data_IF_479378013457
#
_entry.id   IF_479378013457
#
_cell.length_a   1.000
_cell.length_b   1.000
_cell.length_c   1.000
_cell.angle_alpha   90.00
_cell.angle_beta   90.00
_cell.angle_gamma   90.00
#
_symmetry.space_group_name_H-M   'P 1'
#
loop_
_entity.id
_entity.type
_entity.pdbx_description
1 polymer ?
#
# COMPACT_ATOMS: atom_id res chain seq x y z
N UNK A 1 -78.48 -49.29 -18.50
CA UNK A 1 -77.06 -48.46 -19.51
C UNK A 1 -77.11 -47.30 -19.22
N UNK A 2 -76.29 -47.11 -18.38
CA UNK A 2 -76.15 -45.27 -18.35
C UNK A 2 -74.46 -44.84 -19.52
N UNK A 3 -75.08 -44.11 -20.17
CA UNK A 3 -73.83 -43.57 -21.30
C UNK A 3 -73.21 -42.28 -20.86
N UNK A 4 -72.12 -42.48 -20.52
CA UNK A 4 -71.31 -41.57 -20.13
C UNK A 4 -70.58 -40.54 -21.32
N UNK A 5 -71.18 -39.39 -21.74
CA UNK A 5 -70.91 -38.18 -22.05
C UNK A 5 -69.43 -37.99 -21.83
N UNK A 6 -68.90 -38.33 -22.28
CA UNK A 6 -67.73 -37.87 -22.42
C UNK A 6 -67.44 -35.68 -23.06
N UNK A 7 -67.40 -35.34 -22.01
CA UNK A 7 -67.02 -33.78 -22.67
C UNK A 7 -66.19 -33.81 -23.69
N UNK A 8 -66.42 -32.96 -24.02
CA UNK A 8 -65.75 -32.91 -25.73
C UNK A 8 -65.00 -31.23 -25.33
N UNK A 9 -63.37 -31.74 -24.98
CA UNK A 9 -62.48 -30.95 -24.59
C UNK A 9 -62.81 -29.46 -25.82
N UNK A 10 -62.74 -28.74 -25.72
CA UNK A 10 -63.35 -27.11 -26.87
C UNK A 10 -61.77 -27.14 -27.69
N UNK A 11 -61.28 -27.60 -28.67
CA UNK A 11 -60.61 -27.34 -29.29
C UNK A 11 -59.58 -25.31 -29.03
N UNK A 12 -58.71 -25.69 -28.30
CA UNK A 12 -58.08 -24.48 -27.92
C UNK A 12 -57.96 -23.85 -29.58
N UNK A 13 -58.42 -22.49 -29.31
CA UNK A 13 -57.98 -21.66 -30.29
C UNK A 13 -56.71 -21.42 -30.62
N UNK A 14 -56.09 -21.16 -31.80
CA UNK A 14 -54.49 -20.73 -31.78
C UNK A 14 -54.03 -19.78 -31.41
N UNK A 15 -54.99 -18.60 -31.15
CA UNK A 15 -54.80 -17.29 -30.05
C UNK A 15 -54.64 -17.66 -28.73
N UNK A 16 -54.82 -18.67 -28.50
CA UNK A 16 -54.91 -19.20 -26.85
C UNK A 16 -53.26 -19.60 -26.60
N UNK A 17 -53.17 -20.59 -27.14
CA UNK A 17 -51.50 -20.87 -27.21
C UNK A 17 -50.32 -20.02 -27.36
N UNK A 18 -50.94 -18.96 -28.40
CA UNK A 18 -49.88 -17.37 -28.28
C UNK A 18 -50.29 -16.91 -27.25
N UNK A 19 -51.07 -16.84 -26.88
CA UNK A 19 -51.32 -15.59 -25.28
C UNK A 19 -50.66 -16.19 -24.16
N UNK A 20 -50.80 -17.56 -24.31
CA UNK A 20 -49.71 -18.62 -23.52
C UNK A 20 -48.28 -18.30 -22.91
N UNK A 21 -48.22 -19.05 -24.77
CA UNK A 21 -46.64 -18.45 -25.40
C UNK A 21 -46.33 -16.92 -24.90
N UNK A 22 -47.17 -15.83 -25.05
CA UNK A 22 -46.30 -14.49 -25.07
C UNK A 22 -46.25 -14.11 -23.15
N UNK A 23 -46.95 -14.76 -22.31
CA UNK A 23 -46.97 -14.53 -21.04
C UNK A 23 -45.38 -15.03 -20.52
N UNK A 24 -46.00 -16.78 -20.60
CA UNK A 24 -44.45 -16.85 -20.35
C UNK A 24 -43.07 -16.28 -20.58
N UNK A 25 -42.87 -15.63 -22.42
CA UNK A 25 -41.66 -14.98 -22.65
C UNK A 25 -41.62 -13.88 -21.90
N UNK A 26 -43.02 -13.11 -21.95
CA UNK A 26 -42.39 -11.65 -20.91
C UNK A 26 -42.06 -12.02 -19.21
N UNK A 27 -42.69 -12.93 -19.21
CA UNK A 27 -42.26 -13.19 -17.31
C UNK A 27 -40.67 -13.70 -17.44
N UNK A 28 -40.55 -14.82 -18.59
CA UNK A 28 -38.50 -14.78 -18.24
C UNK A 28 -38.25 -13.56 -18.81
N UNK A 29 -38.56 -12.88 -19.85
CA UNK A 29 -37.97 -11.50 -20.77
C UNK A 29 -37.99 -10.52 -19.51
N UNK A 30 -38.67 -10.12 -18.31
CA UNK A 30 -38.93 -8.94 -17.14
C UNK A 30 -37.76 -9.93 -16.13
N UNK A 31 -38.06 -11.09 -16.08
CA UNK A 31 -37.07 -11.39 -14.99
C UNK A 31 -35.55 -11.20 -15.67
N UNK A 32 -35.18 -11.49 -16.46
CA UNK A 32 -34.06 -11.00 -17.38
C UNK A 32 -33.47 -9.80 -17.14
N UNK A 33 -34.43 -8.72 -17.71
CA UNK A 33 -33.88 -7.25 -17.49
C UNK A 33 -34.24 -6.71 -16.02
N UNK A 34 -34.76 -7.50 -15.15
CA UNK A 34 -34.66 -7.44 -13.57
C UNK A 34 -33.54 -7.51 -13.05
N UNK A 35 -33.07 -8.68 -13.38
CA UNK A 35 -31.23 -8.93 -13.08
C UNK A 35 -30.19 -8.33 -13.77
N UNK A 36 -30.37 -8.10 -15.22
CA UNK A 36 -29.40 -6.75 -15.87
C UNK A 36 -29.54 -5.45 -14.68
N UNK A 37 -30.59 -5.29 -14.38
CA UNK A 37 -30.64 -3.69 -13.61
C UNK A 37 -30.24 -4.46 -12.20
N UNK A 38 -30.04 -5.43 -11.30
CA UNK A 38 -29.30 -5.44 -10.43
C UNK A 38 -28.04 -5.60 -10.72
N UNK A 39 -27.39 -6.16 -11.62
CA UNK A 39 -26.26 -6.70 -11.53
C UNK A 39 -25.47 -5.32 -11.99
N UNK A 40 -26.27 -4.36 -12.67
CA UNK A 40 -25.51 -3.25 -12.95
C UNK A 40 -25.45 -2.07 -11.92
N UNK A 41 -26.44 -2.51 -10.81
CA UNK A 41 -26.56 -1.68 -9.37
C UNK A 41 -25.13 -2.17 -8.62
N UNK A 42 -25.22 -3.61 -8.66
CA UNK A 42 -24.05 -4.18 -8.06
C UNK A 42 -22.56 -3.54 -8.44
N UNK A 43 -22.76 -3.48 -9.80
CA UNK A 43 -21.31 -2.72 -10.17
C UNK A 43 -21.00 -1.58 -9.99
N UNK A 44 -21.94 -0.77 -9.69
CA UNK A 44 -22.11 0.66 -9.62
C UNK A 44 -21.72 0.94 -8.28
N UNK A 45 -22.30 0.01 -7.39
CA UNK A 45 -21.56 0.19 -5.40
C UNK A 45 -20.20 -0.43 -5.76
N UNK A 46 -19.63 -1.33 -6.41
CA UNK A 46 -18.57 -1.84 -6.14
C UNK A 46 -17.65 -0.95 -6.96
N UNK A 47 -17.61 -0.61 -7.73
CA UNK A 47 -17.17 0.77 -8.63
C UNK A 47 -16.47 2.24 -7.37
N UNK A 48 -17.78 2.62 -6.55
CA UNK A 48 -18.03 3.72 -5.50
C UNK A 48 -16.73 2.85 -4.39
N UNK A 49 -17.45 1.79 -3.95
CA UNK A 49 -16.39 1.20 -2.92
C UNK A 49 -15.19 1.37 -3.22
N UNK A 50 -14.63 0.64 -4.42
CA UNK A 50 -13.35 0.84 -4.80
C UNK A 50 -12.60 1.95 -5.11
N UNK A 51 -13.52 2.48 -5.71
CA UNK A 51 -13.00 4.25 -5.52
C UNK A 51 -12.41 4.99 -3.84
N UNK A 52 -14.05 4.41 -3.08
CA UNK A 52 -13.28 5.15 -1.61
C UNK A 52 -11.84 4.41 -1.07
N UNK A 53 -11.63 3.03 -1.13
CA UNK A 53 -10.51 2.51 -0.73
C UNK A 53 -9.45 3.07 -1.83
N UNK A 54 -9.51 3.06 -2.92
CA UNK A 54 -8.08 3.74 -3.59
C UNK A 54 -7.89 5.55 -2.82
N UNK A 55 -9.30 6.15 -2.73
CA UNK A 55 -8.79 7.50 -2.13
C UNK A 55 -7.95 7.24 -0.72
N UNK A 56 -8.69 6.77 0.10
CA UNK A 56 -8.03 6.20 1.89
C UNK A 56 -6.77 5.76 1.52
N UNK A 57 -5.93 4.96 0.69
CA UNK A 57 -4.50 4.71 0.29
C UNK A 57 -3.97 5.71 -0.16
N UNK A 58 -4.00 6.66 -1.02
CA UNK A 58 -3.83 8.00 -1.35
C UNK A 58 -3.64 8.56 0.00
N UNK A 59 -4.86 9.08 0.78
CA UNK A 59 -4.47 10.17 1.75
C UNK A 59 -3.77 9.06 2.74
N UNK A 60 -3.26 8.09 3.08
CA UNK A 60 -2.47 7.38 3.93
C UNK A 60 -0.88 7.54 3.71
N UNK A 61 -1.04 7.48 1.97
CA UNK A 61 0.33 7.36 1.44
C UNK A 61 0.75 8.93 0.86
N UNK A 62 -0.08 10.18 1.15
CA UNK A 62 0.60 11.45 1.44
C UNK A 62 1.17 11.63 2.78
N UNK A 63 0.69 10.90 3.83
CA UNK A 63 0.76 11.05 4.78
C UNK A 63 2.10 10.51 5.45
N UNK A 64 2.44 9.62 4.73
CA UNK A 64 3.53 8.79 4.75
C UNK A 64 4.51 9.52 4.02
N UNK A 65 4.41 10.11 2.69
CA UNK A 65 5.50 11.31 2.05
C UNK A 65 5.78 12.00 2.88
N UNK A 66 4.63 12.61 3.85
CA UNK A 66 5.21 13.90 4.48
C UNK A 66 6.15 13.48 5.60
N UNK A 67 6.00 12.62 6.48
CA UNK A 67 6.80 11.72 7.28
C UNK A 67 7.77 11.53 6.80
N UNK A 68 8.18 10.71 5.65
CA UNK A 68 9.35 10.62 5.10
C UNK A 68 10.27 12.17 4.34
N UNK A 69 9.37 12.61 4.25
CA UNK A 69 10.13 14.18 3.20
C UNK A 69 11.05 14.52 4.75
N UNK A 70 10.32 14.55 5.59
CA UNK A 70 10.53 15.59 7.45
C UNK A 70 12.05 14.23 7.82
N UNK A 71 11.94 12.98 7.94
CA UNK A 71 12.55 12.36 7.83
C UNK A 71 14.22 12.28 7.66
N UNK A 72 13.74 12.44 5.96
CA UNK A 72 14.61 12.99 5.28
C UNK A 72 16.00 14.14 5.22
N UNK A 73 15.10 15.02 5.53
CA UNK A 73 16.39 16.24 5.91
C UNK A 73 16.81 16.18 6.95
N UNK A 74 16.00 15.21 8.20
CA UNK A 74 16.60 14.91 9.08
C UNK A 74 18.14 13.95 9.09
N UNK A 75 17.52 13.35 8.23
CA UNK A 75 18.98 12.37 7.47
C UNK A 75 20.39 12.63 7.06
N UNK A 76 20.06 13.77 5.95
CA UNK A 76 20.61 14.56 5.27
C UNK A 76 21.97 15.73 6.06
N UNK A 77 20.86 16.03 7.34
CA UNK A 77 21.80 16.91 8.28
C UNK A 77 22.34 15.89 9.43
N UNK A 78 22.12 14.56 9.09
CA UNK A 78 22.81 13.68 10.08
C UNK A 78 24.27 13.31 9.46
N UNK A 79 24.35 12.93 8.28
CA UNK A 79 24.63 12.32 7.03
C UNK A 79 26.82 13.68 7.18
N UNK A 80 26.02 14.94 7.46
CA UNK A 80 26.51 16.18 7.37
C UNK A 80 27.51 16.08 8.61
N UNK A 81 26.96 16.07 9.92
CA UNK A 81 27.27 15.92 10.98
C UNK A 81 28.02 14.86 11.41
N UNK A 82 27.90 13.83 10.68
CA UNK A 82 28.77 12.75 10.47
C UNK A 82 30.05 12.88 9.35
N UNK A 83 29.59 13.53 8.80
CA UNK A 83 30.81 13.69 7.65
C UNK A 83 32.17 14.67 8.39
N UNK A 84 31.49 15.71 9.49
CA UNK A 84 32.15 16.65 10.11
C UNK A 84 32.96 15.97 11.43
N UNK A 85 32.32 15.72 12.10
CA UNK A 85 32.79 14.71 12.87
C UNK A 85 33.92 13.27 12.69
N UNK A 86 33.67 12.77 11.36
CA UNK A 86 34.60 12.15 10.21
C UNK A 86 36.09 13.23 10.20
N UNK A 87 36.08 13.92 9.53
CA UNK A 87 36.68 15.13 9.06
C UNK A 87 37.38 15.60 10.50
N UNK A 88 37.21 15.61 11.62
CA UNK A 88 38.07 16.17 13.07
C UNK A 88 38.35 14.54 13.52
N UNK A 89 38.08 13.67 13.46
CA UNK A 89 38.88 12.51 13.36
C UNK A 89 40.09 12.73 12.88
N UNK A 90 40.09 12.37 11.89
CA UNK A 90 41.37 12.76 10.77
C UNK A 90 42.04 13.58 11.30
N UNK A 91 42.12 15.01 11.41
CA UNK A 91 42.60 16.07 12.48
C UNK A 91 43.07 15.72 13.85
N UNK A 92 42.95 14.65 14.25
CA UNK A 92 43.32 13.75 15.80
C UNK A 92 42.28 14.37 16.75
N UNK A 93 41.61 14.89 16.14
CA UNK A 93 40.31 15.21 17.18
C UNK A 93 38.80 14.34 17.45
N UNK A 94 39.68 13.14 17.94
CA UNK A 94 38.25 11.87 17.55
C UNK A 94 36.97 12.27 18.96
N UNK A 95 35.97 11.80 18.36
CA UNK A 95 34.83 11.92 19.27
C UNK A 95 33.81 10.71 18.92
N UNK A 96 34.46 9.95 19.46
CA UNK A 96 33.47 8.75 19.32
C UNK A 96 32.01 8.84 19.60
N UNK A 97 32.02 9.47 20.70
CA UNK A 97 30.19 8.90 21.34
C UNK A 97 29.29 9.60 19.69
N UNK A 98 30.03 11.04 19.47
CA UNK A 98 29.02 11.75 18.31
C UNK A 98 29.43 10.46 16.88
N UNK A 99 30.35 10.07 16.68
CA UNK A 99 30.79 8.87 15.70
C UNK A 99 29.99 7.93 15.21
N UNK A 100 29.44 6.86 16.60
CA UNK A 100 28.66 5.94 16.87
C UNK A 100 27.59 6.23 16.71
N UNK A 101 26.96 7.76 17.43
CA UNK A 101 25.47 8.58 17.54
C UNK A 101 24.76 8.38 15.49
N UNK A 102 25.91 9.36 15.39
CA UNK A 102 25.70 9.93 14.22
C UNK A 102 25.73 8.24 13.11
N UNK A 103 26.55 7.44 13.32
CA UNK A 103 26.61 6.33 12.25
C UNK A 103 25.57 5.39 12.16
N UNK A 104 24.48 5.37 13.47
CA UNK A 104 23.68 4.53 13.99
C UNK A 104 22.13 5.37 13.30
N UNK A 105 22.30 6.31 14.19
CA UNK A 105 20.90 7.72 13.98
C UNK A 105 20.54 7.64 12.90
N UNK A 106 21.40 7.98 12.15
CA UNK A 106 21.36 8.02 10.13
C UNK A 106 21.36 7.38 9.40
N UNK A 107 21.86 6.40 9.30
CA UNK A 107 22.52 5.25 8.62
C UNK A 107 21.49 4.46 7.72
N UNK A 108 19.91 4.50 8.12
CA UNK A 108 19.21 3.87 7.11
C UNK A 108 18.37 4.74 6.56
N UNK A 109 18.48 4.94 5.32
CA UNK A 109 17.41 5.76 4.65
C UNK A 109 15.61 4.42 4.36
N UNK A 110 14.76 5.04 5.84
CA UNK A 110 13.38 4.33 5.52
C UNK A 110 12.76 4.42 4.02
N UNK A 111 12.77 3.36 3.59
CA UNK A 111 11.57 2.73 2.55
C UNK A 111 10.44 3.65 2.73
N UNK A 112 10.11 4.07 1.20
CA UNK A 112 8.59 4.69 1.07
C UNK A 112 7.21 3.61 0.99
N UNK A 113 7.00 2.94 1.73
CA UNK A 113 5.90 1.90 1.91
C UNK A 113 4.71 2.49 1.50
N UNK A 114 4.35 2.44 0.39
CA UNK A 114 2.86 2.77 -0.36
C UNK A 114 2.21 1.76 -0.29
N UNK A 115 0.26 2.42 -0.16
CA UNK A 115 -0.54 0.97 0.11
C UNK A 115 -1.24 0.60 -0.51
N UNK A 116 -0.87 -0.35 -1.30
CA UNK A 116 -1.29 -1.15 -2.71
C UNK A 116 -2.86 -1.62 -2.58
N UNK A 117 -3.05 -1.81 -1.39
CA UNK A 117 -4.00 -3.02 -1.07
C UNK A 117 -5.06 -2.97 -1.76
N UNK A 118 -5.65 -1.95 -2.27
CA UNK A 118 -7.01 -1.64 -2.92
C UNK A 118 -6.52 -1.84 -4.39
N UNK A 119 -5.28 -1.28 -5.04
CA UNK A 119 -4.83 -1.78 -6.23
C UNK A 119 -4.89 -3.12 -6.74
N UNK A 120 -3.68 -3.67 -5.66
CA UNK A 120 -3.49 -5.46 -6.00
C UNK A 120 -5.07 -6.22 -5.62
N UNK A 121 -5.92 -5.95 -4.81
CA UNK A 121 -7.11 -6.48 -5.04
C UNK A 121 -8.49 -6.10 -6.19
N UNK A 122 -7.91 -5.04 -6.83
CA UNK A 122 -8.57 -4.86 -7.96
C UNK A 122 -7.94 -5.38 -9.59
N UNK A 123 -6.58 -5.52 -9.19
CA UNK A 123 -5.72 -6.27 -10.08
C UNK A 123 -6.43 -8.12 -10.31
N UNK A 124 -6.26 -8.48 -9.05
CA UNK A 124 -6.26 -9.52 -8.74
C UNK A 124 -7.93 -10.10 -9.38
N UNK A 125 -8.54 -9.42 -9.01
CA UNK A 125 -9.91 -9.65 -9.02
C UNK A 125 -10.46 -9.31 -10.39
N UNK A 126 -10.05 -8.67 -11.43
CA UNK A 126 -10.10 -8.22 -12.67
C UNK A 126 -11.39 -7.51 -12.70
N UNK A 127 -11.42 -6.66 -11.94
CA UNK A 127 -12.56 -5.40 -11.11
C UNK A 127 -12.31 -4.13 -11.79
N UNK A 128 -10.62 -3.41 -12.26
CA UNK A 128 -10.53 -2.46 -12.97
C UNK A 128 -11.48 -2.34 -14.51
N UNK A 129 -11.83 -2.89 -14.90
CA UNK A 129 -12.84 -3.45 -15.78
C UNK A 129 -14.06 -2.48 -15.42
N UNK A 130 -14.71 -2.68 -13.62
CA UNK A 130 -15.87 -1.79 -13.22
C UNK A 130 -15.64 0.11 -13.25
N UNK A 131 -14.62 0.27 -13.16
CA UNK A 131 -14.29 1.50 -12.94
C UNK A 131 -14.70 2.09 -14.73
N UNK A 132 -15.33 2.83 -14.94
CA UNK A 132 -15.66 3.59 -15.94
C UNK A 132 -15.25 4.66 -16.28
N UNK A 133 -14.37 5.68 -15.76
CA UNK A 133 -13.42 6.71 -16.19
C UNK A 133 -12.16 6.19 -16.77
N UNK A 134 -11.92 6.19 -17.70
CA UNK A 134 -10.40 5.33 -18.29
C UNK A 134 -9.55 6.43 -18.21
N UNK A 135 -9.48 7.09 -17.84
CA UNK A 135 -8.39 8.38 -17.36
C UNK A 135 -8.08 8.13 -15.97
N UNK A 136 -8.97 8.10 -15.40
CA UNK A 136 -8.66 7.24 -13.53
C UNK A 136 -8.04 6.17 -13.74
N UNK A 137 -8.00 4.85 -14.36
CA UNK A 137 -7.44 3.71 -14.72
C UNK A 137 -6.29 3.84 -15.31
N UNK A 138 -6.18 4.95 -16.22
CA UNK A 138 -4.51 5.39 -16.49
C UNK A 138 -3.69 6.45 -15.60
N UNK A 139 -4.54 7.10 -14.61
CA UNK A 139 -4.02 7.78 -13.61
C UNK A 139 -2.98 6.64 -12.69
N UNK A 140 -4.01 5.95 -12.29
CA UNK A 140 -3.48 4.59 -11.06
C UNK A 140 -3.07 3.75 -11.51
N UNK A 141 -2.94 3.13 -12.79
CA UNK A 141 -1.93 2.46 -13.37
C UNK A 141 0.02 3.61 -13.56
N UNK A 142 -0.25 4.78 -14.33
CA UNK A 142 0.84 5.66 -14.02
C UNK A 142 1.53 5.74 -12.50
N UNK A 143 0.41 6.20 -11.47
CA UNK A 143 1.15 5.93 -10.21
C UNK A 143 1.68 4.94 -9.54
N UNK A 144 0.67 3.77 -9.80
CA UNK A 144 1.33 2.42 -8.68
C UNK A 144 2.49 1.57 -9.67
N UNK A 145 2.15 1.87 -10.53
CA UNK A 145 3.57 1.18 -11.56
C UNK A 145 4.50 2.30 -11.84
N UNK A 146 4.71 3.40 -12.52
CA UNK A 146 6.26 4.24 -12.31
C UNK A 146 6.14 4.97 -11.24
N UNK A 147 5.15 5.83 -10.60
CA UNK A 147 5.62 6.81 -9.53
C UNK A 147 6.48 5.68 -8.27
N UNK A 148 5.50 4.95 -8.21
CA UNK A 148 6.52 3.91 -6.71
C UNK A 148 7.69 3.39 -6.86
N UNK A 149 7.82 2.78 -8.19
CA UNK A 149 9.17 2.32 -8.55
C UNK A 149 10.04 3.30 -8.72
N UNK A 150 9.80 4.59 -9.35
CA UNK A 150 10.43 5.57 -9.33
C UNK A 150 11.28 6.60 -7.86
N UNK A 151 10.11 6.08 -6.67
CA UNK A 151 10.58 6.52 -5.51
C UNK A 151 11.30 5.44 -5.06
N UNK A 152 11.50 4.39 -5.27
CA UNK A 152 12.08 3.21 -4.94
C UNK A 152 13.29 3.29 -5.57
N UNK A 153 13.73 3.40 -6.51
CA UNK A 153 14.85 3.58 -7.42
C UNK A 153 15.87 4.54 -6.55
N UNK A 154 15.31 5.65 -5.92
CA UNK A 154 16.32 6.77 -5.53
C UNK A 154 16.55 6.27 -3.83
N UNK A 155 16.58 4.73 -3.67
CA UNK A 155 16.51 4.41 -2.37
C UNK A 155 17.77 3.40 -2.84
N UNK A 156 19.53 3.94 -2.48
CA UNK A 156 20.48 2.79 -1.90
C UNK A 156 20.22 1.14 -2.48
N UNK A 157 20.62 1.26 -3.79
CA UNK A 157 20.68 -0.48 -3.85
C UNK A 157 20.75 -1.27 -2.68
N UNK A 158 20.21 -2.79 -2.68
CA UNK A 158 21.01 -3.96 -1.95
C UNK A 158 22.54 -3.90 -1.67
N UNK A 159 23.02 -3.79 -2.78
CA UNK A 159 24.78 -3.90 -3.00
C UNK A 159 25.17 -2.39 -2.48
N UNK A 160 24.58 -1.36 -2.78
CA UNK A 160 25.04 -0.25 -1.83
C UNK A 160 24.83 -0.21 -0.56
N UNK A 161 24.06 -0.48 -0.16
CA UNK A 161 23.67 -0.79 1.70
C UNK A 161 24.35 -1.62 2.03
N UNK A 162 25.10 -3.09 1.60
CA UNK A 162 25.68 -3.87 2.07
C UNK A 162 27.31 -3.53 2.33
N UNK A 163 27.36 -2.40 1.32
CA UNK A 163 28.98 -1.96 1.12
C UNK A 163 28.91 -0.98 2.26
N UNK A 164 28.05 -0.53 2.55
CA UNK A 164 27.94 1.08 3.46
C UNK A 164 27.99 -0.16 4.45
N UNK A 165 27.28 -1.24 5.06
CA UNK A 165 27.42 -2.04 6.16
C UNK A 165 28.62 -2.42 6.75
N UNK A 166 29.14 -2.92 5.58
CA UNK A 166 30.57 -3.41 5.57
C UNK A 166 31.35 -2.76 5.78
N UNK A 167 31.55 -1.92 5.62
CA UNK A 167 32.11 -0.54 5.68
C UNK A 167 32.72 -0.37 7.09
N UNK A 168 31.32 0.27 7.50
CA UNK A 168 30.56 0.62 8.64
C UNK A 168 31.32 -0.53 9.99
N UNK A 169 31.09 -1.97 9.65
CA UNK A 169 31.99 -2.76 10.65
C UNK A 169 33.19 -2.51 10.58
N UNK A 170 33.80 -2.15 9.40
CA UNK A 170 35.30 -1.84 10.14
C UNK A 170 36.09 -0.85 10.56
N UNK A 171 34.64 0.10 11.14
CA UNK A 171 35.35 1.23 11.54
C UNK A 171 34.72 1.14 12.76
N UNK A 172 33.85 -0.04 13.09
CA UNK A 172 33.07 0.94 14.43
C UNK A 172 32.82 -0.72 15.11
N UNK A 173 33.05 -1.07 16.38
CA UNK A 173 33.08 -2.27 16.86
C UNK A 173 31.62 -2.63 17.21
N UNK A 174 31.20 -4.00 16.75
CA UNK A 174 29.75 -4.46 16.33
C UNK A 174 29.82 -4.39 17.92
N UNK A 175 30.09 -5.16 18.69
CA UNK A 175 29.95 -5.14 20.30
C UNK A 175 29.48 -3.78 20.81
N UNK A 176 29.78 -2.72 20.59
CA UNK A 176 29.53 -1.80 20.99
C UNK A 176 28.53 -0.91 20.29
N UNK A 177 27.95 -1.28 19.12
CA UNK A 177 26.90 -0.73 18.49
C UNK A 177 25.93 -1.54 18.31
N UNK A 178 25.47 -2.92 19.29
CA UNK A 178 24.52 -4.06 19.59
C UNK A 178 24.09 -2.75 21.44
N UNK A 179 25.32 -2.17 21.88
CA UNK A 179 25.14 -2.20 23.24
C UNK A 179 24.40 -0.70 23.08
N UNK A 180 24.64 0.30 21.92
CA UNK A 180 24.33 1.46 21.98
C UNK A 180 22.61 1.26 21.26
N UNK A 181 22.87 0.24 20.57
CA UNK A 181 20.87 0.13 19.97
C UNK A 181 20.22 -0.36 20.97
N UNK A 182 20.41 -1.25 21.83
CA UNK A 182 20.12 -1.61 22.97
C UNK A 182 19.12 -0.40 23.84
N UNK A 183 20.69 0.43 24.29
CA UNK A 183 20.14 1.43 25.17
C UNK A 183 19.23 2.40 24.37
N UNK A 184 19.54 2.71 23.04
CA UNK A 184 18.34 3.69 22.25
C UNK A 184 17.15 3.00 22.08
N UNK A 185 17.03 1.91 22.11
CA UNK A 185 15.81 1.22 22.44
C UNK A 185 14.45 1.52 23.67
N UNK A 186 15.48 0.97 24.56
CA UNK A 186 15.07 1.15 25.79
C UNK A 186 14.60 2.83 25.86
N UNK A 187 15.42 3.73 25.38
CA UNK A 187 15.04 4.99 25.60
C UNK A 187 14.02 5.51 24.93
N UNK A 188 13.66 5.09 23.87
CA UNK A 188 12.48 5.28 23.19
C UNK A 188 10.94 4.57 23.36
N UNK A 189 11.37 3.82 24.31
CA UNK A 189 9.70 3.04 25.18
C UNK A 189 9.84 4.18 26.42
N UNK A 190 10.86 4.71 26.94
CA UNK A 190 10.66 5.40 28.32
C UNK A 190 10.73 6.84 28.21
N UNK A 191 10.68 7.59 26.99
CA UNK A 191 10.61 8.95 26.69
C UNK A 191 11.66 10.13 27.83
N UNK A 192 12.53 10.43 26.79
CA UNK A 192 13.38 11.54 26.74
C UNK A 192 14.98 11.98 26.47
N UNK A 193 15.49 12.16 24.97
CA UNK A 193 16.84 11.67 25.00
C UNK A 193 18.01 12.80 25.57
N UNK A 194 17.19 13.62 26.00
CA UNK A 194 18.04 14.35 26.86
C UNK A 194 18.97 14.47 27.96
N UNK A 195 18.57 13.18 28.34
CA UNK A 195 19.02 13.02 29.77
C UNK A 195 20.33 11.83 29.63
N UNK A 196 20.55 10.97 28.78
CA UNK A 196 21.66 9.68 28.24
C UNK A 196 22.89 10.34 28.72
N UNK A 197 23.77 10.40 29.26
CA UNK A 197 25.13 10.66 29.44
C UNK A 197 25.89 9.38 29.01
N UNK A 198 26.51 9.72 27.38
CA UNK A 198 26.72 8.61 26.14
C UNK A 198 28.84 8.85 26.92
N UNK A 199 28.71 9.48 27.63
CA UNK A 199 30.36 9.46 28.21
C UNK A 199 31.13 8.02 28.89
N UNK A 200 29.83 7.35 29.51
CA UNK A 200 30.06 5.79 30.18
C UNK A 200 30.16 5.07 29.30
N UNK A 201 30.31 4.77 28.28
CA UNK A 201 30.43 3.60 27.21
C UNK A 201 31.43 3.38 26.40
N UNK A 202 32.58 4.49 27.03
CA UNK A 202 33.82 4.58 26.15
C UNK A 202 34.79 4.38 27.29
N UNK A 203 34.96 4.12 28.61
CA UNK A 203 35.54 3.77 29.49
C UNK A 203 36.21 2.34 29.66
#
# INVERSE_FOLDING_TARGET
>A
MEVHHHAHTARKKWTHYFWEFLMLFLAVFCGFLAELQLEHKIENKREVDYMKGIVENLKYDIIRCDKNGQNNVAYSAGWDSLRYELKKAIAGQVNGNALYYYSIKYSEVGEAAFNTSTITELKNSGSLRLIRNKKIVADMADYYERKIYAANDYLPSKVQRDALQKTKNQFFSLTLLDDYIQSFNTINETSNPSSYNYGNILN
#
